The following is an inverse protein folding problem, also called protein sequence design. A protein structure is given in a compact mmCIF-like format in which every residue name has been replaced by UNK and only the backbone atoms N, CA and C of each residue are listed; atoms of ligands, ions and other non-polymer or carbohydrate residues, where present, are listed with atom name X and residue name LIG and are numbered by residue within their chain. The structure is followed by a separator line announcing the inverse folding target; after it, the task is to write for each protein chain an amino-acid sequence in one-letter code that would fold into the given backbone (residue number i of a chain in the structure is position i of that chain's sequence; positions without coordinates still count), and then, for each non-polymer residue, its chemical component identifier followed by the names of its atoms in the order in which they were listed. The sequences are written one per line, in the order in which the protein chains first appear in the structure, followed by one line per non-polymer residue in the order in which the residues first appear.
data_IF_324201179883
#
_entry.id   IF_324201179883
#
_cell.length_a   1.000
_cell.length_b   1.000
_cell.length_c   1.000
_cell.angle_alpha   90.00
_cell.angle_beta   90.00
_cell.angle_gamma   90.00
#
_symmetry.space_group_name_H-M   'P 1'
#
loop_
_entity.id
_entity.type
_entity.pdbx_description
1 polymer ?
#
# COMPACT_ATOMS: atom_id res chain seq x y z
N UNK A 1 -35.18 -29.11 1.67
CA UNK A 1 -34.10 -28.10 2.34
C UNK A 1 -32.63 -28.40 1.68
N UNK A 2 -31.74 -29.50 1.31
CA UNK A 2 -30.34 -30.02 1.15
C UNK A 2 -29.98 -29.31 -0.13
N UNK A 3 -30.62 -29.06 -1.39
CA UNK A 3 -30.15 -28.57 -2.30
C UNK A 3 -29.11 -27.06 -2.31
N UNK A 4 -29.73 -26.15 -1.26
CA UNK A 4 -29.20 -25.01 -0.55
C UNK A 4 -28.07 -25.31 0.01
N UNK A 5 -27.82 -26.23 0.86
CA UNK A 5 -26.87 -26.73 1.24
C UNK A 5 -25.74 -26.65 -0.08
N UNK A 6 -26.05 -28.02 -1.00
CA UNK A 6 -24.81 -28.27 -2.16
C UNK A 6 -24.48 -27.40 -2.76
N UNK A 7 -25.57 -26.22 -2.78
CA UNK A 7 -24.81 -24.87 -3.27
C UNK A 7 -24.16 -24.15 -2.85
N UNK A 8 -24.44 -23.28 -1.79
CA UNK A 8 -23.77 -22.47 -0.80
C UNK A 8 -22.16 -23.53 -0.38
N UNK A 9 -22.40 -24.57 0.33
CA UNK A 9 -21.44 -24.55 0.74
C UNK A 9 -20.28 -24.62 -0.32
N UNK A 10 -20.06 -25.03 -1.51
CA UNK A 10 -18.81 -24.76 -2.69
C UNK A 10 -18.67 -23.62 -2.72
N UNK A 11 -19.51 -22.66 -3.29
CA UNK A 11 -20.12 -21.43 -3.02
C UNK A 11 -18.77 -20.44 -1.59
N UNK A 12 -19.40 -20.62 -0.78
CA UNK A 12 -18.68 -20.54 0.41
C UNK A 12 -17.25 -20.90 0.36
N UNK A 13 -16.59 -21.96 0.13
CA UNK A 13 -15.31 -22.40 -0.03
C UNK A 13 -14.58 -21.89 -1.00
N UNK A 14 -15.46 -21.78 -2.22
CA UNK A 14 -14.82 -20.85 -3.16
C UNK A 14 -14.18 -18.98 -2.89
N UNK A 15 -15.36 -18.63 -2.21
CA UNK A 15 -15.18 -17.24 -1.59
C UNK A 15 -14.11 -17.17 -0.81
N UNK A 16 -13.74 -18.18 0.03
CA UNK A 16 -12.62 -18.19 1.35
C UNK A 16 -11.42 -18.35 0.71
N UNK A 17 -11.50 -19.37 -0.16
CA UNK A 17 -10.04 -19.84 -0.83
C UNK A 17 -9.69 -18.13 -2.20
N UNK A 18 -10.94 -17.41 -2.71
CA UNK A 18 -10.68 -16.06 -3.54
C UNK A 18 -10.43 -15.29 -2.71
N UNK A 19 -10.35 -15.71 -1.55
CA UNK A 19 -10.10 -14.50 -0.75
C UNK A 19 -8.59 -14.65 -0.08
N UNK A 20 -8.08 -15.30 0.64
CA UNK A 20 -7.10 -15.77 0.63
C UNK A 20 -6.01 -15.58 -0.49
N UNK A 21 -6.24 -16.35 -1.46
CA UNK A 21 -5.74 -16.12 -2.70
C UNK A 21 -5.46 -14.49 -3.08
N UNK A 22 -6.23 -13.83 -2.71
CA UNK A 22 -6.24 -11.78 -2.88
C UNK A 22 -5.68 -11.53 -1.71
N UNK A 23 -5.65 -12.15 -0.60
CA UNK A 23 -5.02 -11.60 0.70
C UNK A 23 -3.71 -11.69 0.41
N UNK A 24 -3.06 -13.05 0.36
CA UNK A 24 -1.65 -13.64 -0.36
C UNK A 24 -0.82 -12.67 -1.75
N UNK A 25 -1.87 -12.57 -2.90
CA UNK A 25 -1.39 -11.71 -3.94
C UNK A 25 -1.24 -10.15 -3.09
N UNK A 26 -2.30 -9.66 -2.15
CA UNK A 26 -2.13 -8.55 -2.14
C UNK A 26 -0.88 -8.23 -1.00
N UNK A 27 -0.95 -8.92 0.32
CA UNK A 27 0.19 -9.08 1.15
C UNK A 27 1.47 -8.83 0.24
N UNK A 28 1.76 -9.46 -0.59
CA UNK A 28 2.88 -9.60 -1.55
C UNK A 28 3.24 -8.63 -2.24
N UNK A 29 2.25 -7.66 -2.65
CA UNK A 29 2.06 -6.94 -3.90
C UNK A 29 2.63 -5.40 -2.57
N UNK A 30 1.81 -5.26 -1.31
CA UNK A 30 1.90 -4.28 -0.86
C UNK A 30 3.58 -4.31 -0.12
N UNK A 31 3.90 -5.17 -0.13
CA UNK A 31 5.51 -4.99 0.44
C UNK A 31 6.73 -4.94 -1.07
N UNK A 32 6.16 -5.42 -2.45
CA UNK A 32 7.32 -4.95 -3.43
C UNK A 32 6.68 -3.36 -3.76
N UNK A 33 5.29 -2.64 -3.41
CA UNK A 33 5.17 -1.41 -3.43
C UNK A 33 5.95 -0.83 -2.82
N UNK A 34 6.05 -0.99 -1.29
CA UNK A 34 6.98 -0.72 -0.43
C UNK A 34 8.63 -0.99 -0.89
N UNK A 35 8.98 -2.11 -1.35
CA UNK A 35 10.10 -1.69 -1.88
C UNK A 35 10.55 -1.26 -3.35
N UNK A 36 9.36 -0.85 -3.89
CA UNK A 36 9.62 0.08 -5.48
C UNK A 36 9.76 1.13 -5.38
N UNK A 37 8.72 2.11 -4.74
CA UNK A 37 9.02 3.25 -3.98
C UNK A 37 10.83 3.25 -3.13
N UNK A 38 11.74 3.83 -3.62
CA UNK A 38 13.09 4.02 -3.21
C UNK A 38 12.69 5.34 -2.48
N UNK A 39 12.22 4.76 -0.96
CA UNK A 39 12.33 5.97 -0.07
C UNK A 39 13.88 6.63 0.00
N UNK A 40 13.95 7.37 -0.65
CA UNK A 40 14.85 8.14 -1.25
C UNK A 40 15.78 8.78 0.17
N UNK A 41 16.57 7.58 0.35
CA UNK A 41 17.18 7.92 1.88
C UNK A 41 18.51 8.55 1.45
N UNK A 42 18.85 9.55 0.92
CA UNK A 42 19.70 10.30 0.56
C UNK A 42 19.86 10.64 2.18
N UNK A 43 21.05 11.73 2.34
CA UNK A 43 21.20 12.66 3.62
C UNK A 43 20.18 13.64 2.84
N UNK A 44 19.88 14.41 4.20
CA UNK A 44 18.74 15.47 3.84
C UNK A 44 19.16 16.65 3.35
N UNK A 45 18.25 17.23 2.07
CA UNK A 45 18.14 17.73 1.12
C UNK A 45 19.23 18.86 1.92
N UNK A 46 20.27 19.57 1.60
CA UNK A 46 21.12 20.65 1.95
C UNK A 46 20.22 21.87 2.20
N UNK A 47 20.70 22.31 3.35
CA UNK A 47 19.39 23.51 3.93
C UNK A 47 18.99 24.46 2.55
N UNK A 48 18.17 25.06 2.44
CA UNK A 48 17.72 26.30 1.54
C UNK A 48 18.90 27.33 1.66
N UNK A 49 19.35 28.01 0.63
CA UNK A 49 20.19 28.86 1.42
C UNK A 49 18.95 30.20 2.21
N UNK A 50 19.94 30.72 2.69
CA UNK A 50 19.77 31.65 3.63
C UNK A 50 18.84 33.07 3.32
N UNK A 51 17.47 33.03 2.60
CA UNK A 51 16.76 34.21 2.63
C UNK A 51 17.33 35.79 3.17
N UNK A 52 18.41 36.12 2.22
CA UNK A 52 18.81 37.18 2.66
C UNK A 52 17.91 38.20 2.84
N UNK A 53 17.52 38.73 3.90
CA UNK A 53 16.90 39.77 4.54
C UNK A 53 16.79 40.96 3.81
N UNK A 54 15.70 41.21 2.89
CA UNK A 54 15.78 42.81 2.79
C UNK A 54 15.77 43.15 3.38
N UNK A 55 16.56 44.52 3.60
CA UNK A 55 17.02 45.56 4.34
C UNK A 55 15.43 46.55 4.24
N UNK A 56 15.52 46.24 5.55
CA UNK A 56 13.84 46.85 6.19
C UNK A 56 14.48 48.95 4.86
N UNK A 57 13.34 49.21 4.61
CA UNK A 57 13.59 50.44 3.90
C UNK A 57 12.40 51.80 4.19
N UNK A 58 13.35 52.46 4.80
CA UNK A 58 12.29 53.60 6.06
C UNK A 58 11.68 54.54 4.94
#
# INVERSE_FOLDING_TARGET
MGYIIVVSLPLILFILILALACYLIGRNSGRREAARIPQYYGPPAPAPPPSVDKPSQV
#
